data_IF_598287986071
#
_entry.id   IF_598287986071
#
_cell.length_a   1.000
_cell.length_b   1.000
_cell.length_c   1.000
_cell.angle_alpha   90.00
_cell.angle_beta   90.00
_cell.angle_gamma   90.00
#
_symmetry.space_group_name_H-M   'P 1'
#
loop_
_entity.id
_entity.type
_entity.pdbx_description
1 polymer ?
#
# COMPACT_ATOMS: atom_id res chain seq x y z
N UNK A 1 12.39 -7.34 -5.29
CA UNK A 1 12.73 -6.21 -5.25
C UNK A 1 11.99 -5.29 -4.33
N UNK A 2 12.70 -5.07 -3.19
CA UNK A 2 12.93 -4.10 -1.97
C UNK A 2 12.42 -2.93 -2.70
N UNK A 3 10.91 -2.39 -2.46
CA UNK A 3 10.86 -1.23 -3.19
C UNK A 3 10.59 -0.70 -1.27
N UNK A 4 11.82 0.78 -0.46
CA UNK A 4 11.90 1.08 0.07
C UNK A 4 10.80 2.06 0.83
N UNK A 5 9.94 1.79 1.18
CA UNK A 5 8.93 2.60 1.53
C UNK A 5 9.18 2.65 3.27
N UNK A 6 10.03 2.34 3.14
CA UNK A 6 10.49 2.59 4.98
C UNK A 6 10.49 4.31 5.10
N UNK A 7 11.04 5.28 4.46
CA UNK A 7 10.84 6.86 5.03
C UNK A 7 9.91 7.68 4.89
N UNK A 8 8.58 7.03 4.38
CA UNK A 8 7.61 7.93 4.25
C UNK A 8 6.77 8.60 4.91
N UNK A 9 5.84 9.61 5.33
CA UNK A 9 5.42 10.07 6.40
C UNK A 9 3.81 8.85 6.15
N UNK A 10 3.01 9.00 7.34
CA UNK A 10 1.73 8.47 7.74
C UNK A 10 0.88 8.90 6.10
N UNK A 11 0.90 10.23 5.84
CA UNK A 11 0.14 10.55 5.09
C UNK A 11 0.61 10.20 3.75
N UNK A 12 2.01 10.82 3.53
CA UNK A 12 2.71 10.11 2.21
C UNK A 12 2.43 8.39 1.68
N UNK A 13 2.37 7.83 2.81
CA UNK A 13 1.91 6.26 2.91
C UNK A 13 0.41 6.04 1.93
N UNK A 14 -0.47 6.62 2.84
CA UNK A 14 -1.37 6.86 2.26
C UNK A 14 -1.99 7.56 0.91
N UNK A 15 -1.53 8.62 0.72
CA UNK A 15 -1.11 8.73 -1.24
C UNK A 15 -0.60 7.72 -2.01
N UNK A 16 0.27 7.01 -1.55
CA UNK A 16 1.39 6.02 -2.58
C UNK A 16 0.34 5.48 -2.67
N UNK A 17 -0.54 4.39 -1.80
CA UNK A 17 -1.67 3.63 -1.69
C UNK A 17 -2.75 3.57 -2.65
N UNK A 18 -2.98 5.01 -2.54
CA UNK A 18 -4.28 5.21 -3.56
C UNK A 18 -4.19 5.64 -5.14
N UNK A 19 -2.46 6.57 -5.27
CA UNK A 19 -2.25 6.24 -6.54
C UNK A 19 -1.70 4.80 -7.35
N UNK A 20 -0.90 3.70 -6.11
CA UNK A 20 -0.95 2.60 -6.93
C UNK A 20 -2.22 1.42 -6.93
N UNK A 21 -3.36 1.92 -5.94
CA UNK A 21 -4.73 0.95 -6.70
C UNK A 21 -5.14 1.63 -7.52
N UNK A 22 -5.45 3.10 -8.28
CA UNK A 22 -5.58 3.84 -9.44
C UNK A 22 -4.98 2.89 -10.68
N UNK A 23 -3.65 2.83 -10.61
CA UNK A 23 -2.66 2.14 -11.23
C UNK A 23 -3.59 0.65 -11.26
N UNK A 24 -3.55 0.57 -10.42
CA UNK A 24 -3.66 -1.61 -10.63
C UNK A 24 -5.32 -1.45 -11.23
N UNK A 25 -6.25 -0.98 -10.81
CA UNK A 25 -7.55 -0.31 -11.77
C UNK A 25 -7.42 -0.12 -13.23
N UNK A 26 -6.07 0.39 -13.82
CA UNK A 26 -6.21 0.97 -14.77
C UNK A 26 -6.23 -0.39 -15.28
N UNK A 27 -4.76 -0.75 -15.04
CA UNK A 27 -3.83 -2.19 -15.68
C UNK A 27 -4.99 -3.28 -15.55
N UNK A 28 -6.11 -3.43 -14.51
CA UNK A 28 -7.06 -3.98 -14.83
C UNK A 28 -8.38 -4.34 -15.95
N UNK A 29 -8.38 -2.94 -16.18
CA UNK A 29 -9.15 -2.39 -17.77
C UNK A 29 -8.39 -2.91 -18.76
N UNK A 30 -7.18 -2.71 -18.84
CA UNK A 30 -6.32 -2.70 -20.21
C UNK A 30 -6.21 -4.67 -20.11
N UNK A 31 -6.39 -5.12 -19.13
CA UNK A 31 -5.87 -6.61 -19.25
C UNK A 31 -7.74 -7.13 -20.01
N UNK A 32 -8.88 -6.51 -19.32
CA UNK A 32 -10.15 -6.77 -19.87
C UNK A 32 -10.08 -6.70 -21.60
N UNK A 33 -9.81 -5.03 -21.73
CA UNK A 33 -9.60 -5.01 -23.24
C UNK A 33 -8.78 -6.01 -24.32
N UNK A 34 -7.63 -6.69 -23.43
CA UNK A 34 -6.71 -7.28 -23.87
C UNK A 34 -5.29 -6.69 -24.35
N UNK A 35 -5.44 -5.62 -24.05
CA UNK A 35 -4.26 -5.09 -24.36
C UNK A 35 -3.19 -5.00 -22.91
N UNK A 36 -2.91 -6.12 -22.66
CA UNK A 36 -1.78 -6.42 -21.63
C UNK A 36 -0.52 -6.31 -22.11
N UNK A 37 0.90 -5.36 -22.23
CA UNK A 37 2.44 -5.61 -22.37
C UNK A 37 2.62 -6.53 -21.12
N UNK A 38 2.41 -6.61 -19.89
CA UNK A 38 2.89 -6.90 -18.86
C UNK A 38 2.30 -8.05 -18.04
N UNK A 39 1.56 -9.17 -17.92
CA UNK A 39 1.05 -9.85 -16.76
C UNK A 39 2.20 -9.53 -15.75
N UNK A 40 3.35 -9.89 -15.46
CA UNK A 40 4.00 -9.45 -14.22
C UNK A 40 3.59 -8.54 -13.53
N UNK A 41 3.67 -7.10 -14.28
CA UNK A 41 3.54 -6.02 -13.57
C UNK A 41 2.49 -5.88 -12.42
N UNK A 42 1.06 -6.83 -12.50
CA UNK A 42 -0.09 -7.10 -11.87
C UNK A 42 0.42 -7.66 -10.63
N UNK A 43 1.35 -8.67 -10.49
CA UNK A 43 1.75 -9.19 -9.38
C UNK A 43 2.80 -8.38 -8.91
N UNK A 44 3.65 -7.37 -9.39
CA UNK A 44 4.38 -7.05 -8.45
C UNK A 44 3.56 -5.40 -8.10
N UNK A 45 2.45 -4.93 -8.17
CA UNK A 45 2.01 -3.80 -7.97
C UNK A 45 0.67 -4.61 -6.44
N UNK A 46 0.53 -5.64 -7.38
CA UNK A 46 -0.38 -6.45 -5.55
C UNK A 46 0.78 -6.25 -4.65
N UNK A 47 1.86 -7.06 -5.26
CA UNK A 47 2.65 -6.60 -3.64
C UNK A 47 3.01 -5.95 -3.14
N UNK A 48 3.10 -4.64 -4.26
CA UNK A 48 3.16 -3.30 -3.63
C UNK A 48 2.67 -2.64 -2.49
N UNK A 49 0.94 -2.66 -3.13
CA UNK A 49 -0.09 -2.35 -2.23
C UNK A 49 -0.10 -3.13 -0.70
N UNK A 50 -0.19 -4.71 -0.57
CA UNK A 50 -0.12 -5.18 0.44
C UNK A 50 1.17 -4.85 1.72
N UNK A 51 2.58 -4.70 0.91
CA UNK A 51 3.40 -3.52 1.81
C UNK A 51 3.51 -2.51 2.69
N UNK A 52 2.31 -1.60 1.75
CA UNK A 52 2.15 -0.70 1.93
C UNK A 52 1.22 -0.28 2.93
N UNK A 53 0.26 -1.25 3.02
CA UNK A 53 -0.91 -1.43 4.02
C UNK A 53 -0.76 -2.08 5.41
N UNK A 54 0.58 -2.92 5.16
CA UNK A 54 0.83 -3.81 6.15
C UNK A 54 1.63 -2.51 6.93
N UNK A 55 2.52 -1.82 6.39
CA UNK A 55 2.46 -0.33 7.14
C UNK A 55 2.21 0.88 7.55
N UNK A 56 1.35 0.76 6.73
CA UNK A 56 -0.19 1.63 7.23
C UNK A 56 -0.12 1.19 8.70
N UNK A 57 -1.02 -0.13 8.67
CA UNK A 57 -1.43 -1.04 10.22
C UNK A 57 -0.27 -1.34 11.15
N UNK A 58 1.11 -1.13 10.59
CA UNK A 58 2.15 -1.10 12.29
C UNK A 58 1.94 0.09 12.63
N UNK A 59 1.76 0.75 12.04
CA UNK A 59 1.93 2.27 12.47
C UNK A 59 1.00 2.86 13.18
N UNK A 60 -0.35 2.47 13.00
CA UNK A 60 -2.06 2.38 13.62
C UNK A 60 -2.17 1.39 15.04
N UNK A 61 -1.02 0.36 14.97
CA UNK A 61 -1.01 -0.35 15.98
C UNK A 61 0.10 0.18 17.28
N UNK A 62 0.98 0.66 16.66
CA UNK A 62 1.87 1.21 17.91
C UNK A 62 0.90 2.74 18.18
N UNK A 63 0.35 3.50 17.12
CA UNK A 63 -0.55 4.46 18.29
C UNK A 63 -1.85 4.09 18.81
N UNK A 64 -2.35 2.99 18.54
CA UNK A 64 -3.51 2.13 19.58
C UNK A 64 -2.91 2.20 20.88
N UNK A 65 -1.56 1.32 20.35
CA UNK A 65 -1.12 0.38 21.78
C UNK A 65 -0.68 2.17 22.78
N UNK A 66 -0.30 3.18 22.53
CA UNK A 66 0.30 4.33 23.18
C UNK A 66 -0.86 5.04 23.96
N UNK A 67 -2.13 4.62 22.86
CA UNK A 67 -3.43 5.33 23.56
C UNK A 67 -4.03 4.55 24.71
N UNK A 68 -4.19 3.09 24.32
CA UNK A 68 -3.96 2.07 25.98
C UNK A 68 -3.09 2.26 26.70
N UNK A 69 -2.11 2.44 26.66
CA UNK A 69 -1.02 2.84 27.89
C UNK A 69 -1.41 3.92 28.58
N UNK A 70 -1.77 4.87 27.83
CA UNK A 70 -2.21 6.33 28.12
C UNK A 70 -3.69 6.11 28.96
N UNK A 71 -4.56 5.23 28.87
CA UNK A 71 -5.49 5.23 29.45
C UNK A 71 -5.62 4.16 30.50
N UNK A 72 -4.68 2.84 30.57
CA UNK A 72 -3.95 2.72 31.78
C UNK A 72 -3.43 2.92 33.27
N UNK A 73 -2.73 3.96 32.61
CA UNK A 73 -1.95 5.05 33.49
C UNK A 73 -3.32 6.33 34.31
#
# INVERSE_FOLDING_TARGET
MRNSFKNLSFAELKAKRDELNRKYMELRFQMVIGHVENPLQKRTMRRQVARLNSMIRAQEITQAKESILAAKA
#
